data_IF_078086660858
#
_entry.id   IF_078086660858
#
_cell.length_a   1.000
_cell.length_b   1.000
_cell.length_c   1.000
_cell.angle_alpha   90.00
_cell.angle_beta   90.00
_cell.angle_gamma   90.00
#
_symmetry.space_group_name_H-M   'P 1'
#
loop_
_entity.id
_entity.type
_entity.pdbx_description
1 polymer ?
#
# COMPACT_ATOMS: atom_id res chain seq x y z
N UNK A 1 -33.21 -4.54 -14.17
CA UNK A 1 -31.81 -5.01 -14.38
C UNK A 1 -31.44 -4.06 -13.05
N UNK A 2 -30.97 -4.18 -11.74
CA UNK A 2 -30.87 -3.48 -10.45
C UNK A 2 -29.29 -3.17 -10.84
N UNK A 3 -29.59 -1.65 -10.45
CA UNK A 3 -28.11 -1.10 -10.55
C UNK A 3 -27.50 -1.64 -9.33
N UNK A 4 -26.62 -2.68 -9.07
CA UNK A 4 -25.49 -2.64 -7.93
C UNK A 4 -24.68 -1.60 -7.86
N UNK A 5 -25.23 -1.00 -7.28
CA UNK A 5 -24.30 0.62 -6.67
C UNK A 5 -23.22 0.27 -5.83
N UNK A 6 -23.00 -0.79 -5.51
CA UNK A 6 -21.85 -1.57 -4.98
C UNK A 6 -21.00 -1.87 -6.54
N UNK A 7 -21.12 -2.41 -6.96
CA UNK A 7 -20.88 -2.72 -8.42
C UNK A 7 -20.09 -1.62 -9.06
N UNK A 8 -20.83 -0.85 -8.76
CA UNK A 8 -19.86 0.45 -9.97
C UNK A 8 -19.24 1.30 -9.22
N UNK A 9 -19.36 1.46 -7.87
CA UNK A 9 -18.51 2.14 -6.91
C UNK A 9 -16.96 1.37 -6.93
N UNK A 10 -17.25 0.13 -7.20
CA UNK A 10 -16.09 -0.99 -6.98
C UNK A 10 -15.71 -0.97 -8.60
N UNK A 11 -16.29 -0.36 -9.24
CA UNK A 11 -15.68 -0.42 -10.93
C UNK A 11 -14.95 1.31 -10.74
N UNK A 12 -14.93 2.45 -10.41
CA UNK A 12 -14.54 3.10 -10.07
C UNK A 12 -13.19 3.43 -10.10
N UNK A 13 -13.51 2.68 -8.50
CA UNK A 13 -12.29 2.92 -7.63
C UNK A 13 -11.33 1.69 -8.47
N UNK A 14 -11.72 0.71 -9.01
CA UNK A 14 -10.52 0.21 -10.16
C UNK A 14 -9.93 1.02 -11.35
N UNK A 15 -10.93 1.85 -11.90
CA UNK A 15 -10.67 2.49 -13.23
C UNK A 15 -9.70 3.87 -12.37
N UNK A 16 -9.71 4.31 -10.96
CA UNK A 16 -9.17 5.34 -10.78
C UNK A 16 -7.56 4.60 -10.57
N UNK A 17 -7.63 3.54 -9.66
CA UNK A 17 -6.46 2.67 -9.57
C UNK A 17 -5.81 2.44 -10.86
N UNK A 18 -6.41 2.37 -11.77
CA UNK A 18 -5.63 1.45 -12.96
C UNK A 18 -4.51 2.91 -13.42
N UNK A 19 -5.66 3.81 -13.72
CA UNK A 19 -4.93 4.86 -14.52
C UNK A 19 -4.13 5.82 -13.25
N UNK A 20 -4.18 5.63 -11.74
CA UNK A 20 -3.02 6.13 -11.00
C UNK A 20 -2.03 5.24 -11.32
N UNK A 21 -2.00 3.59 -11.03
CA UNK A 21 -0.64 3.20 -10.97
C UNK A 21 0.07 2.82 -12.51
N UNK A 22 -0.28 3.13 -13.63
CA UNK A 22 0.14 2.68 -14.75
C UNK A 22 0.41 4.07 -15.55
N UNK A 23 -0.96 4.99 -15.77
CA UNK A 23 -0.56 6.26 -16.35
C UNK A 23 0.25 7.03 -15.88
N UNK A 24 -0.14 7.40 -14.77
CA UNK A 24 -0.17 8.81 -13.60
C UNK A 24 1.51 7.93 -13.29
N UNK A 25 1.64 7.21 -12.81
CA UNK A 25 2.68 6.40 -12.13
C UNK A 25 3.89 7.24 -13.39
N UNK A 26 4.08 6.34 -14.45
CA UNK A 26 4.95 6.24 -15.85
C UNK A 26 5.01 7.92 -16.03
N UNK A 27 3.81 8.85 -16.21
CA UNK A 27 3.73 10.01 -16.73
C UNK A 27 4.93 11.16 -15.44
N UNK A 28 5.00 10.48 -13.99
CA UNK A 28 5.19 11.79 -13.45
C UNK A 28 6.86 10.89 -13.26
N UNK A 29 7.25 9.69 -13.43
CA UNK A 29 8.35 9.17 -13.21
C UNK A 29 9.28 8.55 -14.02
N UNK A 30 8.87 9.03 -15.64
CA UNK A 30 9.87 9.02 -16.84
C UNK A 30 10.41 9.83 -17.34
N UNK A 31 11.11 10.30 -17.88
CA UNK A 31 11.34 10.65 -18.75
C UNK A 31 11.11 10.90 -20.54
N UNK A 32 11.18 12.24 -20.94
CA UNK A 32 10.52 11.72 -22.67
C UNK A 32 11.40 10.98 -23.85
N UNK A 33 12.38 10.57 -22.66
CA UNK A 33 13.30 8.86 -23.18
C UNK A 33 12.69 7.45 -22.85
N UNK A 34 11.65 7.82 -21.71
CA UNK A 34 11.24 6.79 -21.71
C UNK A 34 12.03 5.77 -20.15
N UNK A 35 13.26 6.85 -20.42
CA UNK A 35 13.75 6.43 -19.40
C UNK A 35 13.15 6.67 -17.47
N UNK A 36 13.30 5.86 -17.06
CA UNK A 36 12.95 6.15 -15.21
C UNK A 36 14.18 6.86 -14.49
N UNK A 37 13.48 8.10 -13.65
CA UNK A 37 14.22 9.14 -13.40
C UNK A 37 14.51 9.10 -11.89
N UNK A 38 13.35 8.25 -11.11
CA UNK A 38 13.00 8.16 -9.50
C UNK A 38 12.87 6.78 -9.22
N UNK A 39 13.97 5.67 -9.71
CA UNK A 39 12.75 4.28 -8.95
C UNK A 39 12.69 4.08 -7.57
N UNK A 40 13.03 4.97 -6.78
CA UNK A 40 12.32 4.38 -5.06
C UNK A 40 11.40 5.29 -5.65
N UNK A 41 10.63 6.55 -5.78
CA UNK A 41 9.74 7.31 -5.51
C UNK A 41 8.62 6.42 -7.16
N UNK A 42 9.33 6.21 -7.90
CA UNK A 42 8.08 5.41 -8.63
C UNK A 42 7.42 4.27 -7.90
N UNK A 43 8.74 3.12 -7.04
CA UNK A 43 7.94 2.30 -6.62
C UNK A 43 7.45 2.87 -4.80
N UNK A 44 7.79 3.92 -4.21
CA UNK A 44 6.89 4.09 -3.09
C UNK A 44 5.58 5.09 -3.85
N UNK A 45 5.25 5.46 -4.81
CA UNK A 45 3.84 6.20 -5.08
C UNK A 45 3.08 5.03 -5.98
N UNK A 46 3.47 3.85 -6.26
CA UNK A 46 2.58 2.72 -7.10
C UNK A 46 2.15 2.15 -5.40
N UNK A 47 3.09 1.92 -4.23
CA UNK A 47 2.70 1.05 -3.10
C UNK A 47 1.55 1.90 -2.54
N UNK A 48 1.72 3.38 -2.26
CA UNK A 48 0.70 4.31 -1.49
C UNK A 48 -0.52 4.28 -2.14
N UNK A 49 -0.42 3.85 -3.91
CA UNK A 49 -1.61 3.64 -4.59
C UNK A 49 -2.32 2.23 -4.12
N UNK A 50 -1.72 1.05 -4.21
CA UNK A 50 -2.22 0.17 -3.25
C UNK A 50 -2.37 -0.07 -2.48
N UNK A 51 -2.00 0.72 -1.46
CA UNK A 51 -2.54 0.74 -0.12
C UNK A 51 -3.87 1.72 -0.28
N UNK A 52 -4.15 2.73 -0.67
CA UNK A 52 -5.24 3.47 -0.93
C UNK A 52 -6.36 2.68 -1.48
N UNK A 53 -5.98 1.94 -2.38
CA UNK A 53 -6.81 1.18 -3.33
C UNK A 53 -7.56 -0.14 -2.32
N UNK A 54 -6.60 -0.76 -1.44
CA UNK A 54 -6.61 -1.44 -0.42
C UNK A 54 -7.72 -1.43 1.05
N UNK A 55 -7.30 -0.10 1.27
CA UNK A 55 -7.81 0.60 2.17
C UNK A 55 -9.50 1.01 2.13
N UNK A 56 -10.30 0.86 0.82
CA UNK A 56 -11.65 0.67 -0.08
C UNK A 56 -12.39 -0.71 0.23
N UNK A 57 -11.57 -1.70 0.59
CA UNK A 57 -11.93 -2.73 0.69
C UNK A 57 -11.72 -3.74 1.81
N UNK A 58 -10.77 -3.39 2.75
CA UNK A 58 -10.02 -3.20 3.91
C UNK A 58 -11.13 -2.98 5.10
N UNK A 59 -11.55 -4.10 6.22
CA UNK A 59 -12.71 -3.79 6.95
C UNK A 59 -11.98 -2.94 7.63
N UNK A 60 -12.77 -1.72 8.63
CA UNK A 60 -11.91 -0.76 9.42
C UNK A 60 -11.39 -1.16 10.32
N UNK A 61 -11.86 -2.67 11.07
CA UNK A 61 -11.19 -2.58 12.08
C UNK A 61 -9.69 -3.38 11.65
N UNK A 62 -9.02 -3.29 10.33
CA UNK A 62 -7.86 -3.27 10.06
C UNK A 62 -7.26 -2.39 9.38
N UNK A 63 -6.15 -2.15 9.82
CA UNK A 63 -5.30 -0.96 9.14
C UNK A 63 -4.35 -1.26 8.36
N UNK A 64 -3.74 -0.50 7.49
CA UNK A 64 -2.61 -0.78 6.26
C UNK A 64 -1.28 0.17 6.83
N UNK A 65 -0.06 -0.78 7.14
CA UNK A 65 1.13 -0.25 6.98
C UNK A 65 2.17 -0.74 6.16
N UNK A 66 3.52 -0.38 6.15
CA UNK A 66 5.08 -0.48 6.14
C UNK A 66 5.76 -0.68 7.00
N UNK A 67 6.50 -1.78 7.07
CA UNK A 67 7.64 -2.05 8.19
C UNK A 67 7.94 -3.66 7.79
N UNK A 68 8.48 -4.24 8.96
CA UNK A 68 9.31 -5.34 9.33
C UNK A 68 8.13 -6.17 10.19
N UNK A 69 8.35 -7.76 10.02
CA UNK A 69 7.60 -8.35 10.81
C UNK A 69 8.66 -9.10 11.85
N UNK A 70 8.16 -9.42 13.02
CA UNK A 70 9.46 -10.30 13.96
C UNK A 70 8.34 -10.61 14.73
N UNK A 71 9.13 -12.05 14.89
CA UNK A 71 8.55 -13.02 15.88
C UNK A 71 9.20 -13.65 17.07
N UNK A 72 7.98 -14.17 17.51
CA UNK A 72 8.90 -14.74 19.35
C UNK A 72 10.26 -15.35 19.30
N UNK A 73 11.40 -15.74 18.43
CA UNK A 73 11.88 -15.93 18.02
C UNK A 73 13.49 -15.54 17.81
N UNK A 74 12.66 -13.84 17.68
CA UNK A 74 13.77 -13.01 17.41
C UNK A 74 14.09 -13.02 15.33
N UNK A 75 13.43 -13.46 14.70
CA UNK A 75 13.05 -13.37 13.09
C UNK A 75 12.80 -12.11 12.72
N UNK A 76 13.59 -11.56 12.01
CA UNK A 76 13.43 -9.89 11.13
C UNK A 76 12.44 -10.33 10.08
N UNK A 77 11.97 -9.85 8.93
CA UNK A 77 11.71 -10.72 7.66
C UNK A 77 12.42 -9.76 7.22
N UNK A 78 12.36 -9.40 5.70
CA UNK A 78 12.86 -7.78 4.96
C UNK A 78 11.67 -6.94 4.86
N UNK A 79 11.48 -5.98 4.55
CA UNK A 79 10.62 -4.90 4.14
C UNK A 79 9.19 -4.92 3.55
N UNK A 80 8.49 -4.80 4.22
CA UNK A 80 7.14 -5.26 3.44
C UNK A 80 6.21 -4.15 3.64
N UNK A 81 6.58 -3.65 2.01
CA UNK A 81 5.57 -2.25 1.40
C UNK A 81 4.20 -2.35 1.94
N UNK A 82 3.56 -3.80 1.93
CA UNK A 82 2.06 -3.13 2.53
C UNK A 82 1.82 -4.40 3.63
N UNK A 83 1.31 -3.96 5.05
CA UNK A 83 1.21 -5.10 5.84
C UNK A 83 -0.64 -4.59 6.28
N UNK A 84 -1.14 -5.99 6.16
CA UNK A 84 -2.54 -5.59 6.85
C UNK A 84 -2.53 -6.08 8.15
N UNK A 85 -2.95 -5.12 9.51
CA UNK A 85 -3.29 -6.02 10.74
C UNK A 85 -4.10 -5.39 11.97
N UNK A 86 -4.15 -6.28 12.89
CA UNK A 86 -5.44 -5.40 13.69
C UNK A 86 -4.48 -4.17 14.40
N UNK A 87 -4.76 -2.85 14.35
CA UNK A 87 -4.21 -1.68 15.03
C UNK A 87 -4.86 -1.36 16.65
N UNK A 88 -6.15 -2.74 16.97
CA UNK A 88 -6.40 -1.85 17.85
C UNK A 88 -5.80 -3.40 19.13
N UNK A 89 -5.19 -4.40 18.55
CA UNK A 89 -4.39 -5.66 19.19
C UNK A 89 -3.00 -5.85 18.73
N UNK A 90 -2.80 -5.29 18.11
CA UNK A 90 -0.90 -5.49 17.30
C UNK A 90 -0.21 -4.08 17.98
N UNK A 91 0.63 -4.60 19.09
CA UNK A 91 1.54 -3.23 19.58
C UNK A 91 2.83 -3.00 18.34
N UNK A 92 2.37 -2.01 18.10
CA UNK A 92 3.44 -1.17 17.04
C UNK A 92 4.89 -0.70 17.73
N UNK A 93 5.55 -1.34 17.19
CA UNK A 93 7.01 -0.76 17.87
C UNK A 93 7.78 0.26 16.69
N UNK A 94 8.22 1.44 16.96
CA UNK A 94 8.77 2.41 16.14
C UNK A 94 10.21 2.52 16.90
N UNK A 95 11.00 2.26 15.64
CA UNK A 95 12.55 2.30 15.73
C UNK A 95 12.86 3.88 15.97
N UNK A 96 13.98 4.39 15.78
CA UNK A 96 14.23 5.43 16.46
C UNK A 96 14.51 6.53 14.48
N UNK A 97 14.62 5.48 13.48
CA UNK A 97 14.38 5.84 11.80
C UNK A 97 13.21 5.55 11.64
N UNK A 98 11.95 5.66 12.20
CA UNK A 98 10.57 5.88 12.19
C UNK A 98 10.32 4.56 11.32
N UNK A 99 10.75 3.29 11.91
CA UNK A 99 10.53 2.20 10.84
C UNK A 99 9.74 1.82 12.34
N UNK A 100 8.78 0.81 11.54
CA UNK A 100 7.41 0.08 11.93
C UNK A 100 7.93 -1.10 11.88
N UNK A 101 8.15 -2.02 13.19
CA UNK A 101 8.13 -3.10 13.21
C UNK A 101 6.75 -3.76 14.10
N UNK A 102 5.94 -4.93 13.73
CA UNK A 102 5.27 -5.40 13.76
C UNK A 102 4.91 -6.97 14.04
N UNK A 103 4.59 -7.18 15.67
CA UNK A 103 4.54 -8.28 15.88
C UNK A 103 3.78 -9.67 15.50
N UNK A 104 4.70 -11.21 15.36
CA UNK A 104 3.69 -12.02 15.07
C UNK A 104 4.29 -13.43 15.58
#
# INVERSE_FOLDING_TARGET
>A
MSINVFEKLLIEKIEIFKSAFAETAESVFFNDDGKLIHPGEFGRYRENICKQFLKFVTPASLDIGTGFIINTSNKVSHQCDIIIYDAQHTPLLESEEKQFFFPC
#
